data_IF_433690703066
#
_entry.id   IF_433690703066
#
_cell.length_a   1.000
_cell.length_b   1.000
_cell.length_c   1.000
_cell.angle_alpha   90.00
_cell.angle_beta   90.00
_cell.angle_gamma   90.00
#
_symmetry.space_group_name_H-M   'P 1'
#
loop_
_entity.id
_entity.type
_entity.pdbx_description
1 polymer ?
#
# COMPACT_ATOMS: atom_id res chain seq x y z
N UNK A 1 67.46 13.64 -37.01
CA UNK A 1 66.25 13.05 -36.90
C UNK A 1 65.25 13.90 -36.62
N UNK A 2 64.22 13.57 -37.73
CA UNK A 2 63.31 14.12 -37.84
C UNK A 2 62.33 13.78 -36.96
N UNK A 3 61.35 14.56 -36.13
CA UNK A 3 60.17 14.40 -35.26
C UNK A 3 59.07 13.80 -35.87
N UNK A 4 58.92 12.28 -34.88
CA UNK A 4 58.09 11.62 -35.30
C UNK A 4 56.17 12.35 -35.85
N UNK A 5 56.16 12.37 -36.87
CA UNK A 5 54.53 13.77 -37.33
C UNK A 5 53.25 13.23 -36.12
N UNK A 6 53.57 11.78 -35.87
CA UNK A 6 52.19 11.19 -35.46
C UNK A 6 52.70 10.21 -34.02
N UNK A 7 51.99 11.41 -32.83
CA UNK A 7 52.32 11.45 -31.26
C UNK A 7 50.62 10.49 -31.13
N UNK A 8 50.13 9.18 -31.47
CA UNK A 8 48.98 8.54 -31.10
C UNK A 8 48.67 7.77 -32.05
N UNK A 9 48.75 7.95 -33.21
CA UNK A 9 48.15 7.99 -34.85
C UNK A 9 48.55 6.32 -35.29
N UNK A 10 47.16 5.76 -35.32
CA UNK A 10 47.52 4.23 -36.07
C UNK A 10 48.40 3.63 -36.70
N UNK A 11 48.91 2.99 -37.11
CA UNK A 11 50.41 2.41 -37.59
C UNK A 11 49.64 2.62 -39.32
N UNK A 12 50.54 2.76 -40.23
CA UNK A 12 49.73 3.04 -41.71
C UNK A 12 49.43 1.28 -42.06
N UNK A 13 50.17 0.23 -41.63
CA UNK A 13 49.89 -1.26 -41.94
C UNK A 13 48.85 -1.53 -41.84
N UNK A 14 48.03 -0.91 -40.44
CA UNK A 14 46.63 -1.62 -40.15
C UNK A 14 45.57 -0.97 -40.34
N UNK A 15 45.76 0.40 -41.58
CA UNK A 15 44.81 0.80 -42.62
C UNK A 15 44.25 0.01 -43.73
N UNK A 16 42.86 -0.40 -43.74
CA UNK A 16 41.99 -0.98 -44.79
C UNK A 16 43.17 0.03 -46.58
N UNK A 17 42.96 -0.72 -47.63
CA UNK A 17 43.23 -0.69 -48.97
C UNK A 17 42.70 0.68 -49.46
N UNK A 18 42.75 1.37 -49.89
CA UNK A 18 41.81 2.99 -50.44
C UNK A 18 41.99 3.69 -48.85
N UNK A 19 42.75 4.07 -48.03
CA UNK A 19 42.22 5.02 -47.04
C UNK A 19 43.56 6.14 -47.19
N UNK A 20 42.98 7.53 -47.30
CA UNK A 20 43.75 8.60 -47.69
C UNK A 20 44.14 9.14 -46.80
N UNK A 21 44.88 9.18 -45.73
CA UNK A 21 45.23 10.60 -44.77
C UNK A 21 45.89 11.69 -45.43
N UNK A 22 44.63 12.80 -45.11
CA UNK A 22 44.73 13.82 -45.71
C UNK A 22 45.16 14.77 -44.24
N UNK A 23 46.53 15.38 -44.67
CA UNK A 23 46.93 16.41 -43.62
C UNK A 23 46.39 17.42 -43.72
N UNK A 24 45.56 17.64 -42.11
CA UNK A 24 45.21 19.28 -42.39
C UNK A 24 46.21 20.17 -41.81
N UNK A 25 46.39 20.61 -42.74
CA UNK A 25 47.57 22.09 -42.73
C UNK A 25 47.30 23.14 -41.49
N UNK A 26 47.61 23.26 -39.89
CA UNK A 26 47.32 24.56 -39.27
C UNK A 26 47.04 25.72 -40.26
N UNK A 27 46.13 26.44 -40.24
CA UNK A 27 46.07 27.74 -40.27
C UNK A 27 46.84 28.71 -39.96
N UNK A 28 47.43 29.51 -40.93
CA UNK A 28 48.11 30.44 -40.93
C UNK A 28 47.32 31.52 -40.16
N UNK A 29 47.97 31.71 -39.05
CA UNK A 29 47.79 33.08 -38.88
C UNK A 29 48.59 34.76 -39.68
N UNK A 30 47.74 35.12 -40.23
CA UNK A 30 48.51 37.06 -40.69
C UNK A 30 47.30 36.95 -42.22
N UNK A 31 45.92 37.30 -42.08
CA UNK A 31 45.63 37.93 -42.80
C UNK A 31 44.55 38.83 -42.04
N UNK A 32 44.87 40.74 -42.08
CA UNK A 32 44.24 41.18 -41.61
C UNK A 32 42.94 41.20 -41.92
N UNK A 33 42.04 41.33 -41.19
CA UNK A 33 41.01 41.25 -41.36
C UNK A 33 40.62 42.00 -40.11
N UNK A 34 39.79 43.30 -40.12
CA UNK A 34 39.66 44.59 -39.08
C UNK A 34 38.20 43.50 -38.10
N UNK A 35 38.54 43.39 -37.11
CA UNK A 35 37.66 42.63 -36.11
C UNK A 35 36.68 44.04 -35.89
N UNK A 36 35.50 43.76 -36.02
CA UNK A 36 34.30 44.78 -35.16
C UNK A 36 35.18 45.02 -33.76
N UNK A 37 35.02 45.93 -33.12
CA UNK A 37 35.17 46.28 -32.04
C UNK A 37 33.84 45.73 -31.38
N UNK A 38 33.90 44.75 -30.46
CA UNK A 38 32.76 44.58 -29.48
C UNK A 38 31.87 45.83 -28.92
N UNK A 39 30.91 45.98 -29.90
CA UNK A 39 29.62 47.18 -29.28
C UNK A 39 29.52 46.89 -27.54
N UNK A 40 30.23 48.25 -27.27
CA UNK A 40 29.72 48.42 -25.43
C UNK A 40 28.73 48.62 -24.84
N UNK A 41 27.65 47.50 -25.24
CA UNK A 41 26.59 47.52 -24.80
C UNK A 41 26.45 48.24 -23.07
N UNK A 42 25.63 49.33 -22.74
CA UNK A 42 25.83 49.45 -21.56
C UNK A 42 25.12 48.40 -20.42
N UNK A 43 26.20 47.75 -19.88
CA UNK A 43 26.02 46.66 -18.74
C UNK A 43 25.08 47.28 -18.22
N UNK A 44 23.29 46.38 -18.81
CA UNK A 44 22.57 47.18 -17.32
C UNK A 44 22.21 45.99 -16.26
N UNK A 45 23.08 46.53 -15.46
CA UNK A 45 23.44 46.32 -13.85
C UNK A 45 21.76 46.10 -13.14
N UNK A 46 21.01 46.56 -13.41
CA UNK A 46 19.45 46.61 -13.13
C UNK A 46 18.93 45.38 -13.69
N UNK A 47 18.89 44.92 -14.79
CA UNK A 47 18.17 44.00 -15.26
C UNK A 47 18.64 42.58 -14.21
N UNK A 48 19.91 42.50 -13.94
CA UNK A 48 20.88 41.01 -13.28
C UNK A 48 20.31 41.21 -11.37
N UNK A 49 20.31 42.15 -11.16
CA UNK A 49 19.40 42.74 -9.74
C UNK A 49 17.91 42.53 -9.71
N UNK A 50 17.17 42.50 -10.68
CA UNK A 50 15.61 42.63 -10.84
C UNK A 50 15.56 40.68 -10.76
N UNK A 51 16.08 40.30 -11.95
CA UNK A 51 16.69 38.61 -12.13
C UNK A 51 16.84 37.92 -10.62
N UNK A 52 17.70 38.07 -9.91
CA UNK A 52 18.01 38.15 -8.52
C UNK A 52 16.54 38.07 -7.55
N UNK A 53 16.17 39.08 -7.29
CA UNK A 53 14.81 39.29 -6.67
C UNK A 53 13.92 38.76 -6.98
N UNK A 54 13.58 38.69 -8.04
CA UNK A 54 12.51 37.42 -8.45
C UNK A 54 12.77 36.05 -8.64
N UNK A 55 13.59 36.27 -8.60
CA UNK A 55 14.04 34.38 -8.14
C UNK A 55 14.14 34.41 -6.50
N UNK A 56 14.23 34.79 -6.11
CA UNK A 56 14.56 34.65 -4.19
C UNK A 56 13.06 34.51 -3.87
N UNK A 57 12.16 35.45 -4.53
CA UNK A 57 10.39 35.23 -4.35
C UNK A 57 9.95 34.14 -4.83
N UNK A 58 9.94 33.93 -6.29
CA UNK A 58 9.60 32.77 -6.22
C UNK A 58 10.02 31.45 -5.81
N UNK A 59 11.66 31.29 -4.95
CA UNK A 59 11.76 29.88 -4.52
C UNK A 59 11.04 30.27 -3.05
N UNK A 60 10.81 31.27 -2.52
CA UNK A 60 10.40 31.39 -1.06
C UNK A 60 8.75 31.14 -1.51
N UNK A 61 8.00 31.46 -2.36
CA UNK A 61 6.77 30.85 -2.65
C UNK A 61 6.74 29.71 -3.05
N UNK A 62 7.62 28.91 -3.61
CA UNK A 62 7.72 27.50 -3.70
C UNK A 62 8.02 26.63 -2.62
N UNK A 63 8.46 27.44 -1.63
CA UNK A 63 9.26 27.17 -0.61
C UNK A 63 7.66 26.88 0.44
N UNK A 64 6.77 27.93 0.56
CA UNK A 64 5.81 27.84 1.33
C UNK A 64 4.86 27.74 0.91
N UNK A 65 4.38 27.06 -0.40
CA UNK A 65 3.52 26.23 -1.42
C UNK A 65 3.77 24.60 -0.74
N UNK A 66 5.03 24.30 -0.85
CA UNK A 66 5.29 23.21 -0.52
C UNK A 66 5.18 22.80 1.04
N UNK A 67 5.01 23.58 1.87
CA UNK A 67 4.96 23.74 3.47
C UNK A 67 3.36 23.82 3.41
N UNK A 68 2.70 24.47 2.97
CA UNK A 68 1.23 24.41 2.93
C UNK A 68 0.95 22.56 2.46
N UNK A 69 1.38 22.71 1.73
CA UNK A 69 1.40 21.03 1.21
C UNK A 69 1.17 19.99 2.27
N UNK A 70 2.35 19.87 3.25
CA UNK A 70 3.13 19.22 3.88
C UNK A 70 2.29 19.22 5.15
N UNK A 71 1.96 20.70 5.28
CA UNK A 71 0.72 21.27 6.54
C UNK A 71 -0.44 20.48 6.34
N UNK A 72 -1.08 20.37 5.06
CA UNK A 72 -2.44 19.83 5.13
C UNK A 72 -2.28 18.07 5.10
N UNK A 73 -0.66 18.25 4.55
CA UNK A 73 -0.43 16.54 4.51
C UNK A 73 -1.17 15.55 6.41
N UNK A 74 -0.10 16.80 7.18
CA UNK A 74 0.26 16.04 8.54
C UNK A 74 -1.28 16.30 8.78
N UNK A 75 -2.06 17.82 8.83
CA UNK A 75 -3.06 17.96 9.04
C UNK A 75 -4.42 16.70 9.32
N UNK A 76 -4.26 16.09 7.95
CA UNK A 76 -4.78 15.10 7.49
C UNK A 76 -4.36 14.05 7.69
N UNK A 77 -3.08 13.63 8.34
CA UNK A 77 -2.70 12.35 8.32
C UNK A 77 -3.56 11.20 9.08
N UNK A 78 -4.07 11.32 10.02
CA UNK A 78 -5.33 10.88 10.64
C UNK A 78 -6.27 10.06 9.80
N UNK A 79 -6.72 10.93 8.77
CA UNK A 79 -7.99 10.48 7.74
C UNK A 79 -7.27 9.48 6.68
N UNK A 80 -5.80 9.71 6.40
CA UNK A 80 -5.13 9.22 5.43
C UNK A 80 -5.14 7.46 5.96
N UNK A 81 -4.75 7.26 7.63
CA UNK A 81 -4.51 6.41 7.77
C UNK A 81 -5.74 5.91 7.85
N UNK A 82 -7.03 6.77 8.33
CA UNK A 82 -8.36 5.37 8.59
C UNK A 82 -8.59 4.79 7.27
N UNK A 83 -8.68 5.71 6.00
CA UNK A 83 -8.77 5.25 4.47
C UNK A 83 -7.76 4.20 4.31
N UNK A 84 -6.65 4.10 4.79
CA UNK A 84 -5.81 3.24 4.58
C UNK A 84 -6.22 1.72 5.22
N UNK A 85 -6.65 1.58 6.41
CA UNK A 85 -7.20 0.47 7.34
C UNK A 85 -8.40 -0.01 6.51
N UNK A 86 -9.58 1.27 6.01
CA UNK A 86 -10.77 0.65 5.52
C UNK A 86 -10.33 0.20 3.91
N UNK A 87 -9.42 0.30 3.58
CA UNK A 87 -9.19 0.35 2.40
C UNK A 87 -8.25 -1.12 2.14
N UNK A 88 -7.45 -1.70 3.24
CA UNK A 88 -7.06 -2.97 3.70
C UNK A 88 -8.32 -4.08 4.42
N UNK A 89 -9.00 -3.40 5.13
CA UNK A 89 -10.26 -4.46 5.16
C UNK A 89 -11.16 -4.57 4.24
N UNK A 90 -11.64 -3.63 3.81
CA UNK A 90 -12.70 -3.48 2.70
C UNK A 90 -11.97 -4.08 0.97
N UNK A 91 -10.76 -3.82 1.12
CA UNK A 91 -10.19 -4.47 -0.16
C UNK A 91 -9.95 -6.03 0.24
N UNK A 92 -9.25 -6.83 1.17
CA UNK A 92 -9.47 -8.21 1.53
C UNK A 92 -10.30 -8.82 1.63
N UNK A 93 -11.71 -8.18 2.14
CA UNK A 93 -13.01 -8.32 1.72
C UNK A 93 -13.45 -8.75 0.21
N UNK A 94 -13.22 -7.83 -0.19
CA UNK A 94 -13.61 -8.13 -1.64
C UNK A 94 -12.89 -8.97 -2.44
N UNK A 95 -11.75 -8.95 -2.43
CA UNK A 95 -10.98 -9.81 -3.03
C UNK A 95 -11.29 -11.45 -2.38
N UNK A 96 -11.33 -11.93 -0.96
CA UNK A 96 -12.03 -12.93 -0.73
C UNK A 96 -13.36 -13.40 -1.43
N UNK A 97 -14.26 -12.49 -1.49
CA UNK A 97 -15.43 -12.88 -1.83
C UNK A 97 -14.92 -13.23 -3.44
N UNK A 98 -14.29 -12.54 -4.08
CA UNK A 98 -13.77 -12.41 -5.84
C UNK A 98 -13.08 -13.80 -5.93
N UNK A 99 -12.23 -14.08 -5.00
CA UNK A 99 -11.41 -15.66 -5.33
C UNK A 99 -12.21 -16.89 -4.63
N UNK A 100 -13.43 -16.62 -3.96
CA UNK A 100 -14.86 -17.76 -3.35
C UNK A 100 -15.17 -17.77 -4.21
N UNK A 101 -15.84 -16.56 -4.99
CA UNK A 101 -16.60 -16.72 -5.77
C UNK A 101 -16.77 -17.55 -7.72
N UNK A 102 -15.10 -17.82 -8.04
CA UNK A 102 -14.55 -18.73 -8.70
C UNK A 102 -14.88 -19.98 -8.35
N UNK A 103 -14.87 -20.31 -7.23
CA UNK A 103 -14.75 -22.06 -6.77
C UNK A 103 -16.42 -22.16 -6.57
N UNK A 104 -16.73 -21.22 -5.70
CA UNK A 104 -18.42 -21.78 -5.57
C UNK A 104 -19.54 -20.88 -5.77
N UNK A 105 -19.22 -19.98 -6.69
CA UNK A 105 -20.16 -19.02 -7.13
C UNK A 105 -20.40 -17.99 -6.50
N UNK A 106 -20.85 -16.68 -7.01
CA UNK A 106 -21.52 -15.43 -6.47
C UNK A 106 -21.87 -15.03 -5.37
N UNK A 107 -23.51 -15.71 -5.06
CA UNK A 107 -24.08 -16.36 -4.26
C UNK A 107 -24.09 -16.68 -2.74
N UNK A 108 -23.19 -17.82 -2.99
CA UNK A 108 -22.50 -18.36 -2.10
C UNK A 108 -21.31 -17.82 -1.09
N UNK A 109 -20.38 -17.38 -2.16
CA UNK A 109 -19.33 -16.46 -1.56
C UNK A 109 -19.18 -15.17 -0.86
N UNK A 110 -20.51 -14.55 -1.31
CA UNK A 110 -20.89 -13.59 -0.65
C UNK A 110 -21.26 -13.42 0.86
N UNK A 111 -22.49 -14.34 0.67
CA UNK A 111 -23.55 -14.74 2.20
C UNK A 111 -22.09 -15.17 2.92
N UNK A 112 -21.37 -16.40 2.33
CA UNK A 112 -20.16 -17.00 3.33
C UNK A 112 -18.95 -15.59 4.07
N UNK A 113 -18.47 -14.86 2.97
CA UNK A 113 -17.43 -14.30 3.34
C UNK A 113 -18.14 -13.33 4.13
N UNK A 114 -19.46 -12.51 4.33
CA UNK A 114 -20.07 -11.60 5.13
C UNK A 114 -20.90 -12.01 6.46
N UNK A 115 -21.01 -13.42 6.21
CA UNK A 115 -21.15 -14.05 7.83
C UNK A 115 -19.61 -14.16 8.58
N UNK A 116 -18.74 -14.38 7.84
CA UNK A 116 -17.87 -14.38 8.56
C UNK A 116 -17.07 -13.44 8.87
N UNK A 117 -17.04 -12.26 7.91
CA UNK A 117 -17.44 -10.93 9.08
C UNK A 117 -17.97 -10.63 10.34
N UNK A 118 -19.50 -11.13 10.16
CA UNK A 118 -19.92 -11.32 11.34
C UNK A 118 -19.37 -11.62 12.25
N UNK A 119 -19.06 -12.43 12.15
CA UNK A 119 -18.45 -13.37 13.23
C UNK A 119 -16.80 -12.61 14.00
N UNK A 120 -16.16 -11.61 13.03
CA UNK A 120 -14.96 -11.04 13.52
C UNK A 120 -15.67 -9.93 13.75
N UNK A 121 -16.95 -9.71 13.86
CA UNK A 121 -17.33 -8.34 14.46
C UNK A 121 -17.84 -8.46 16.05
N UNK A 122 -18.15 -9.83 16.20
CA UNK A 122 -18.29 -10.24 17.19
C UNK A 122 -17.14 -9.97 18.53
N UNK A 123 -15.64 -10.27 17.99
CA UNK A 123 -14.66 -10.27 18.28
C UNK A 123 -14.45 -8.76 18.51
N UNK A 124 -14.67 -7.68 18.02
CA UNK A 124 -14.18 -6.13 17.61
C UNK A 124 -15.32 -5.78 18.20
N UNK A 125 -16.76 -5.95 18.52
CA UNK A 125 -17.72 -5.57 20.03
C UNK A 125 -16.73 -5.81 20.76
N UNK A 126 -16.95 -7.31 21.13
CA UNK A 126 -16.67 -7.10 22.57
C UNK A 126 -15.41 -6.56 23.37
N UNK A 127 -14.10 -6.58 22.37
CA UNK A 127 -12.81 -5.85 22.58
C UNK A 127 -13.41 -4.53 23.06
N UNK A 128 -14.09 -4.15 21.67
CA UNK A 128 -14.73 -2.23 22.47
C UNK A 128 -15.17 -2.11 23.67
N UNK A 129 -16.66 -3.29 24.02
CA UNK A 129 -17.07 -3.00 25.21
C UNK A 129 -16.14 -3.15 26.53
N UNK A 130 -15.27 -3.80 26.48
CA UNK A 130 -13.95 -4.21 27.23
C UNK A 130 -12.68 -2.94 27.80
N UNK A 131 -12.95 -2.14 26.47
CA UNK A 131 -11.88 -1.01 26.41
C UNK A 131 -11.05 -1.31 25.96
N UNK A 132 -10.52 -2.52 25.04
CA UNK A 132 -9.55 -2.95 24.66
C UNK A 132 -9.53 -2.59 23.00
N UNK A 133 -8.34 -2.20 22.64
CA UNK A 133 -7.96 -1.81 20.99
C UNK A 133 -8.10 -2.80 20.23
N UNK A 134 -8.71 -3.20 19.29
CA UNK A 134 -8.94 -4.26 18.08
C UNK A 134 -8.23 -3.49 17.10
N UNK A 135 -7.49 -4.58 16.00
CA UNK A 135 -7.22 -4.32 14.55
C UNK A 135 -8.27 -3.88 13.85
N UNK A 136 -8.69 -3.79 12.70
CA UNK A 136 -9.11 -3.81 11.32
C UNK A 136 -9.49 -5.42 11.09
N UNK A 137 -10.51 -5.66 11.03
CA UNK A 137 -10.87 -7.07 10.21
C UNK A 137 -9.56 -7.13 9.27
N UNK A 138 -9.14 -8.37 8.37
CA UNK A 138 -8.20 -8.76 7.86
C UNK A 138 -8.78 -10.11 6.98
N UNK A 139 -8.83 -10.11 5.84
CA UNK A 139 -9.31 -11.38 5.27
C UNK A 139 -8.58 -11.66 4.46
N UNK A 140 -8.09 -13.37 4.47
CA UNK A 140 -7.47 -13.90 3.67
C UNK A 140 -7.78 -15.18 3.16
N UNK A 141 -8.18 -15.15 1.49
CA UNK A 141 -8.45 -15.87 0.80
C UNK A 141 -8.55 -17.33 1.38
N UNK A 142 -9.42 -17.98 1.44
CA UNK A 142 -9.33 -19.66 1.90
C UNK A 142 -9.03 -20.06 3.31
N UNK A 143 -8.38 -19.14 3.86
CA UNK A 143 -7.88 -19.14 5.34
C UNK A 143 -8.97 -18.39 6.09
N UNK A 144 -9.65 -17.84 5.87
CA UNK A 144 -10.54 -17.12 6.14
C UNK A 144 -10.42 -15.65 6.77
N UNK A 145 -10.80 -15.37 8.41
CA UNK A 145 -10.67 -13.67 8.51
C UNK A 145 -10.08 -13.81 10.11
N UNK A 146 -8.88 -12.57 10.59
CA UNK A 146 -9.26 -12.58 11.72
C UNK A 146 -8.92 -11.17 12.64
N UNK A 147 -9.31 -10.67 13.51
CA UNK A 147 -8.95 -9.12 14.34
C UNK A 147 -7.78 -9.52 15.27
N UNK A 148 -6.57 -8.95 15.61
CA UNK A 148 -6.07 -8.81 16.25
C UNK A 148 -6.62 -7.63 17.58
N UNK A 149 -6.10 -8.30 18.90
CA UNK A 149 -5.83 -7.49 20.06
C UNK A 149 -4.88 -6.75 19.59
N UNK A 150 -4.69 -5.46 19.95
CA UNK A 150 -3.93 -4.41 20.02
C UNK A 150 -2.88 -4.51 21.71
N UNK A 151 -3.63 -4.32 22.50
CA UNK A 151 -3.63 -4.87 24.05
C UNK A 151 -3.82 -6.15 24.78
N UNK A 152 -3.08 -6.24 25.97
CA UNK A 152 -2.81 -7.38 26.28
C UNK A 152 -4.64 -7.84 27.05
N UNK A 153 -5.60 -8.07 27.52
CA UNK A 153 -6.52 -8.24 27.99
C UNK A 153 -6.30 -8.54 29.58
N UNK A 154 -7.12 -7.66 30.49
CA UNK A 154 -6.40 -7.63 31.86
C UNK A 154 -6.25 -8.95 32.83
N UNK A 155 -7.43 -9.81 32.19
CA UNK A 155 -7.25 -11.10 33.09
C UNK A 155 -8.18 -11.82 31.92
N UNK A 156 -7.84 -13.62 32.66
CA UNK A 156 -8.36 -14.26 31.70
C UNK A 156 -9.79 -14.79 30.88
N UNK A 157 -10.17 -13.69 32.40
CA UNK A 157 -12.35 -13.40 32.12
C UNK A 157 -12.59 -12.69 30.69
N UNK A 158 -12.01 -11.90 30.47
CA UNK A 158 -12.29 -10.62 29.42
C UNK A 158 -11.07 -11.44 28.08
N UNK A 159 -10.31 -11.86 28.50
CA UNK A 159 -10.00 -12.97 27.47
C UNK A 159 -10.95 -13.62 26.48
N UNK A 160 -11.60 -14.54 27.50
CA UNK A 160 -12.36 -15.72 27.45
C UNK A 160 -13.87 -15.28 26.81
N UNK A 161 -14.33 -13.75 27.60
CA UNK A 161 -15.25 -13.29 26.67
C UNK A 161 -14.99 -12.91 25.45
N UNK A 162 -14.29 -12.09 24.98
CA UNK A 162 -13.41 -12.01 23.71
C UNK A 162 -13.79 -12.93 22.66
N UNK A 163 -12.77 -14.15 23.47
CA UNK A 163 -12.95 -15.02 22.51
C UNK A 163 -14.29 -15.94 21.99
N UNK A 164 -15.39 -15.97 22.97
CA UNK A 164 -16.99 -16.83 22.89
C UNK A 164 -17.26 -15.47 21.73
N UNK A 165 -17.03 -14.40 21.95
CA UNK A 165 -18.26 -13.45 21.45
C UNK A 165 -18.30 -13.52 19.72
N UNK A 166 -16.77 -13.79 18.99
CA UNK A 166 -17.45 -14.25 17.59
C UNK A 166 -18.29 -15.27 17.18
N UNK A 167 -17.81 -16.55 17.56
CA UNK A 167 -18.99 -18.02 17.76
C UNK A 167 -20.37 -17.23 18.18
N UNK A 168 -20.54 -16.50 18.97
CA UNK A 168 -21.91 -16.63 19.39
C UNK A 168 -22.45 -15.45 18.12
N UNK A 169 -22.35 -14.45 17.73
CA UNK A 169 -22.47 -13.54 17.06
C UNK A 169 -22.77 -14.11 15.53
N UNK A 170 -21.74 -15.14 15.32
CA UNK A 170 -21.52 -16.15 14.08
C UNK A 170 -22.74 -16.76 14.34
N UNK A 171 -22.86 -17.40 14.99
CA UNK A 171 -23.83 -18.31 15.21
C UNK A 171 -25.74 -17.64 15.28
N UNK A 172 -25.18 -16.70 15.34
CA UNK A 172 -26.80 -15.96 15.48
C UNK A 172 -26.76 -15.45 14.34
N UNK A 173 -26.25 -15.08 13.14
CA UNK A 173 -25.95 -15.08 11.68
C UNK A 173 -26.43 -16.01 11.10
N UNK A 174 -25.61 -17.32 11.48
CA UNK A 174 -26.11 -18.64 10.75
C UNK A 174 -27.62 -18.88 11.09
N UNK A 175 -28.09 -18.76 12.45
CA UNK A 175 -29.36 -18.85 12.51
C UNK A 175 -30.55 -17.96 11.92
N UNK A 176 -29.94 -16.75 11.38
CA UNK A 176 -31.32 -15.77 10.81
C UNK A 176 -30.65 -16.51 9.36
N UNK A 177 -29.52 -16.83 8.72
CA UNK A 177 -29.39 -17.42 7.08
C UNK A 177 -30.72 -18.78 7.50
N UNK A 178 -31.00 -19.87 8.37
CA UNK A 178 -31.12 -20.69 8.19
C UNK A 178 -32.68 -20.52 8.16
N UNK A 179 -33.09 -19.31 9.21
CA UNK A 179 -34.38 -19.23 8.68
C UNK A 179 -35.38 -18.53 7.56
N UNK A 180 -34.06 -17.45 7.37
CA UNK A 180 -34.32 -16.72 5.72
C UNK A 180 -34.57 -18.44 4.69
N UNK A 181 -33.55 -19.43 4.74
CA UNK A 181 -34.12 -20.16 3.99
C UNK A 181 -35.39 -21.39 4.32
N UNK A 182 -35.82 -21.74 5.56
CA UNK A 182 -36.75 -22.33 5.72
C UNK A 182 -38.04 -20.97 5.49
N UNK A 183 -38.40 -19.82 5.12
CA UNK A 183 -39.19 -19.50 4.68
C UNK A 183 -39.09 -19.06 3.07
N UNK A 184 -38.51 -19.98 2.50
CA UNK A 184 -38.41 -19.85 1.19
C UNK A 184 -37.50 -19.49 0.33
N UNK A 185 -36.50 -18.81 0.94
CA UNK A 185 -35.27 -17.92 0.26
C UNK A 185 -34.42 -18.96 -0.65
N UNK A 186 -34.58 -20.11 -0.82
CA UNK A 186 -33.93 -21.45 -1.42
C UNK A 186 -32.68 -22.01 -0.31
N UNK A 187 -32.19 -22.97 -1.22
CA UNK A 187 -30.90 -23.88 -0.25
C UNK A 187 -29.75 -22.91 0.05
N UNK A 188 -29.46 -21.99 -0.84
CA UNK A 188 -28.20 -21.31 -0.96
C UNK A 188 -28.42 -20.44 0.78
N UNK A 189 -29.55 -20.42 1.30
CA UNK A 189 -29.36 -19.88 2.81
C UNK A 189 -29.14 -20.81 4.02
N UNK A 190 -29.71 -21.99 3.54
CA UNK A 190 -29.23 -23.49 4.50
C UNK A 190 -27.43 -23.70 4.20
N UNK A 191 -26.97 -23.68 2.88
CA UNK A 191 -25.82 -23.92 2.70
C UNK A 191 -24.62 -23.07 3.50
N UNK A 192 -25.26 -21.75 3.82
CA UNK A 192 -24.44 -20.89 4.11
C UNK A 192 -24.45 -20.79 5.82
N UNK A 193 -25.34 -21.35 5.72
CA UNK A 193 -25.96 -21.68 7.18
C UNK A 193 -25.30 -22.81 7.87
N UNK A 194 -25.34 -23.66 7.38
CA UNK A 194 -24.83 -25.23 8.05
C UNK A 194 -22.95 -24.60 7.52
N UNK A 195 -22.04 -23.99 6.42
CA UNK A 195 -20.57 -23.88 7.04
C UNK A 195 -20.45 -23.07 7.75
N UNK A 196 -20.93 -22.18 8.15
CA UNK A 196 -20.63 -20.84 9.24
C UNK A 196 -20.97 -21.78 10.51
N UNK A 197 -22.12 -22.46 10.94
CA UNK A 197 -21.95 -23.31 11.94
C UNK A 197 -20.81 -23.97 11.80
N UNK A 198 -20.33 -24.78 10.92
CA UNK A 198 -19.13 -25.95 10.88
C UNK A 198 -17.84 -25.00 11.54
N UNK A 199 -17.81 -24.04 10.74
CA UNK A 199 -16.79 -22.77 10.99
C UNK A 199 -16.60 -22.35 12.52
N UNK A 200 -17.82 -22.18 12.77
CA UNK A 200 -18.21 -21.38 14.30
C UNK A 200 -17.64 -23.01 15.21
N UNK A 201 -17.97 -24.19 15.07
CA UNK A 201 -17.71 -25.54 15.72
C UNK A 201 -16.19 -25.94 15.71
N UNK A 202 -15.74 -25.59 14.46
CA UNK A 202 -14.26 -26.30 14.20
C UNK A 202 -12.85 -24.75 15.13
N UNK A 203 -13.68 -23.67 15.13
CA UNK A 203 -12.77 -22.92 15.76
C UNK A 203 -12.76 -22.84 17.22
N UNK A 204 -14.08 -23.43 17.87
CA UNK A 204 -13.67 -23.87 19.67
C UNK A 204 -12.75 -24.80 19.90
N UNK A 205 -12.23 -26.22 19.21
CA UNK A 205 -10.87 -26.32 19.78
C UNK A 205 -10.21 -25.99 20.63
N UNK A 206 -9.78 -26.11 21.18
CA UNK A 206 -8.48 -25.68 22.22
C UNK A 206 -7.23 -25.91 21.53
N UNK A 207 -7.27 -25.67 20.00
CA UNK A 207 -6.13 -25.41 19.27
C UNK A 207 -5.53 -24.18 19.18
N UNK A 208 -4.35 -23.79 19.35
CA UNK A 208 -3.54 -22.52 19.19
C UNK A 208 -3.56 -22.76 17.79
N UNK A 209 -3.95 -21.74 16.80
CA UNK A 209 -4.66 -20.74 17.53
C UNK A 209 -5.88 -20.16 17.37
N UNK A 210 -6.91 -21.07 17.80
CA UNK A 210 -8.48 -21.19 17.85
C UNK A 210 -8.72 -20.01 18.73
N UNK A 211 -10.23 -19.57 18.49
CA UNK A 211 -10.89 -18.61 19.74
C UNK A 211 -10.69 -19.45 21.19
N UNK A 212 -11.08 -20.88 21.10
CA UNK A 212 -10.84 -21.42 22.74
C UNK A 212 -9.47 -22.14 22.85
N UNK A 213 -8.51 -22.32 21.98
CA UNK A 213 -7.26 -22.66 22.60
C UNK A 213 -6.40 -21.33 23.60
N UNK A 214 -7.28 -20.13 23.11
CA UNK A 214 -7.03 -19.20 23.87
C UNK A 214 -7.38 -19.24 25.45
N UNK A 215 -8.86 -19.87 25.38
CA UNK A 215 -9.46 -19.52 26.72
C UNK A 215 -9.04 -20.70 27.37
N UNK A 216 -8.75 -22.08 27.01
CA UNK A 216 -8.12 -23.00 27.99
C UNK A 216 -6.44 -22.19 28.68
N UNK A 217 -5.61 -22.34 27.74
CA UNK A 217 -4.48 -21.76 27.96
C UNK A 217 -4.49 -20.97 30.22
N UNK A 218 -5.43 -20.45 29.46
CA UNK A 218 -6.27 -19.11 31.09
C UNK A 218 -6.69 -19.39 31.41
N UNK A 219 -7.70 -20.70 31.53
CA UNK A 219 -8.50 -21.00 32.37
C UNK A 219 -7.80 -22.10 33.66
N UNK A 220 -7.46 -23.21 32.88
CA UNK A 220 -6.65 -24.66 33.06
C UNK A 220 -5.67 -23.73 34.73
N UNK A 221 -5.40 -24.15 35.26
CA UNK A 221 -4.60 -24.10 36.69
C UNK A 221 -3.39 -24.43 36.39
#
# INVERSE_FOLDING_TARGET
RTPDPHPGGIPPELLPPGYRIVAVQPAHADDGVDQPQPDKSPSNKNAAKAGGAAGIGLTILALWAKFKGLLILLLNFKWILIAGKLLLSGGSLIASIWLWSIVFGWPFATGFVLLIFVHEMGHVIAMYLRGIKASVPIFIPFLGAFVAMREMPPNARVEAEVAIAGPLVGTAGAAVCYILGAQGGGKIWFVIAAEEFFINLFKMPPLIPTDRGRLVCHVSP
#
